data_IF_500137259680
#
_entry.id   IF_500137259680
#
_cell.length_a   1.000
_cell.length_b   1.000
_cell.length_c   1.000
_cell.angle_alpha   90.00
_cell.angle_beta   90.00
_cell.angle_gamma   90.00
#
_symmetry.space_group_name_H-M   'P 1'
#
loop_
_entity.id
_entity.type
_entity.pdbx_description
1 polymer ?
#
# COMPACT_ATOMS: atom_id res chain seq x y z
N UNK A 1 -7.08 -10.72 -16.66
CA UNK A 1 -5.82 -10.01 -15.96
C UNK A 1 -5.49 -11.90 -15.15
N UNK A 2 -4.09 -10.99 -14.06
CA UNK A 2 -3.43 -12.14 -13.76
C UNK A 2 -4.52 -12.39 -12.40
N UNK A 3 -5.36 -11.14 -12.29
CA UNK A 3 -5.88 -11.11 -10.73
C UNK A 3 -6.93 -12.30 -10.79
N UNK A 4 -7.93 -12.64 -11.95
CA UNK A 4 -8.49 -13.31 -12.00
C UNK A 4 -8.29 -15.06 -12.20
N UNK A 5 -6.42 -15.49 -12.02
CA UNK A 5 -6.53 -16.22 -11.90
C UNK A 5 -5.71 -17.08 -10.68
N UNK A 6 -5.40 -15.46 -9.69
CA UNK A 6 -5.41 -15.83 -8.33
C UNK A 6 -6.50 -16.10 -7.68
N UNK A 7 -7.56 -15.17 -8.05
CA UNK A 7 -8.86 -15.49 -6.91
C UNK A 7 -9.41 -17.27 -7.60
N UNK A 8 -8.88 -17.80 -8.62
CA UNK A 8 -9.81 -19.59 -8.66
C UNK A 8 -9.18 -20.47 -7.48
N UNK A 9 -8.24 -20.33 -6.55
CA UNK A 9 -7.96 -20.79 -5.62
C UNK A 9 -9.01 -20.98 -4.33
N UNK A 10 -9.89 -20.11 -4.49
CA UNK A 10 -11.10 -20.87 -3.63
C UNK A 10 -10.93 -20.63 -1.85
N UNK A 11 -10.19 -19.85 -1.72
CA UNK A 11 -9.80 -19.55 -0.15
C UNK A 11 -9.04 -18.43 0.21
N UNK A 12 -8.93 -17.32 -0.73
CA UNK A 12 -8.23 -16.29 -1.11
C UNK A 12 -8.72 -14.95 -0.25
N UNK A 13 -7.38 -14.55 0.39
CA UNK A 13 -7.88 -13.20 0.90
C UNK A 13 -6.83 -12.23 0.00
N UNK A 14 -6.95 -11.05 0.22
CA UNK A 14 -6.49 -9.66 -0.68
C UNK A 14 -6.55 -8.42 0.56
N UNK A 15 -5.44 -7.70 0.05
CA UNK A 15 -5.28 -6.38 0.75
C UNK A 15 -5.72 -5.69 -0.09
N UNK A 16 -6.51 -4.94 -0.19
CA UNK A 16 -7.53 -3.77 -1.46
C UNK A 16 -6.98 -2.51 -0.74
N UNK A 17 -6.40 -2.29 0.20
CA UNK A 17 -6.32 -0.84 0.58
C UNK A 17 -5.30 -0.75 1.35
N UNK A 18 -4.75 0.18 1.11
CA UNK A 18 -3.17 0.36 2.86
C UNK A 18 -1.68 0.62 1.98
N UNK A 19 -0.88 0.93 2.66
CA UNK A 19 0.55 1.03 2.05
C UNK A 19 1.01 -0.18 2.05
N UNK A 20 1.50 -0.59 0.67
CA UNK A 20 2.45 -1.51 0.53
C UNK A 20 3.81 -1.82 0.97
N UNK A 21 4.41 -2.58 1.41
CA UNK A 21 5.36 -3.30 1.84
C UNK A 21 6.47 -3.26 0.33
N UNK A 22 7.55 -2.35 0.12
CA UNK A 22 8.16 -2.38 -1.54
C UNK A 22 9.10 -2.71 -0.75
N UNK A 23 10.62 -2.46 0.03
CA UNK A 23 11.47 -3.05 0.64
C UNK A 23 11.58 -3.16 1.97
N UNK A 24 12.74 -4.11 1.92
CA UNK A 24 13.08 -4.91 3.42
C UNK A 24 14.76 -4.96 2.93
N UNK A 25 15.20 -4.56 4.76
CA UNK A 25 16.66 -5.20 4.89
C UNK A 25 16.27 -5.49 6.38
N UNK A 26 17.23 -6.73 6.36
CA UNK A 26 17.67 -7.20 7.73
C UNK A 26 18.67 -6.36 8.27
N UNK A 27 19.56 -5.26 7.75
CA UNK A 27 20.65 -4.03 8.49
C UNK A 27 19.28 -3.37 8.91
N UNK A 28 20.00 -2.41 10.42
CA UNK A 28 19.38 -1.27 11.12
C UNK A 28 20.07 -0.08 10.22
N UNK A 29 19.04 0.08 9.08
CA UNK A 29 19.42 1.32 8.17
C UNK A 29 19.09 2.42 9.04
N UNK A 30 18.22 2.68 9.95
CA UNK A 30 17.94 4.22 10.47
C UNK A 30 19.30 4.36 11.49
N UNK A 31 19.05 2.77 12.53
CA UNK A 31 20.32 2.87 13.30
C UNK A 31 21.71 3.37 12.90
N UNK A 32 21.89 3.03 11.66
CA UNK A 32 23.28 3.06 11.45
C UNK A 32 23.31 4.39 10.73
N UNK A 33 22.13 5.44 10.21
CA UNK A 33 22.34 6.74 9.61
C UNK A 33 22.54 7.46 11.54
N UNK A 34 21.86 7.42 12.31
CA UNK A 34 21.83 7.99 13.68
C UNK A 34 23.40 7.71 14.07
N UNK A 35 24.01 6.85 13.79
CA UNK A 35 25.73 6.40 14.30
C UNK A 35 26.59 6.90 13.45
N UNK A 36 26.23 7.42 11.87
CA UNK A 36 26.53 8.15 11.24
C UNK A 36 26.87 9.41 11.12
N UNK A 37 25.51 10.07 11.57
CA UNK A 37 25.54 11.73 11.89
C UNK A 37 26.15 12.10 13.44
N UNK A 38 26.05 10.89 13.86
CA UNK A 38 26.78 11.16 15.10
C UNK A 38 25.56 11.94 16.58
N UNK A 39 24.17 11.59 15.92
CA UNK A 39 23.13 12.03 16.87
C UNK A 39 22.06 10.54 17.28
N UNK A 40 21.58 10.86 18.32
CA UNK A 40 20.59 10.02 19.55
C UNK A 40 19.28 10.45 18.80
N UNK A 41 18.86 10.29 18.12
CA UNK A 41 17.13 10.33 17.56
C UNK A 41 16.35 9.76 18.08
N UNK A 42 16.89 8.50 18.45
CA UNK A 42 15.96 7.37 18.84
C UNK A 42 14.86 6.85 17.27
N UNK A 43 15.47 6.58 16.23
CA UNK A 43 14.49 6.44 15.35
C UNK A 43 14.11 4.97 14.77
N UNK A 44 14.77 4.11 16.35
CA UNK A 44 13.83 2.88 15.94
C UNK A 44 12.57 2.82 16.28
N UNK A 45 11.60 1.94 16.22
CA UNK A 45 10.18 1.37 16.69
C UNK A 45 9.60 2.88 16.33
N UNK A 46 10.03 3.61 15.57
CA UNK A 46 9.03 4.94 15.30
C UNK A 46 8.74 4.82 13.59
N UNK A 47 6.92 4.75 13.92
CA UNK A 47 6.70 5.73 12.03
C UNK A 47 7.05 6.49 11.73
N UNK A 48 8.16 6.87 10.52
CA UNK A 48 8.77 7.61 10.39
C UNK A 48 8.43 7.53 8.88
N UNK A 49 8.91 8.99 8.31
CA UNK A 49 8.94 9.00 6.88
C UNK A 49 10.27 9.47 6.06
N UNK A 50 10.90 9.22 4.91
CA UNK A 50 11.61 9.03 4.41
C UNK A 50 11.20 9.78 3.19
N UNK A 51 11.83 11.26 3.02
CA UNK A 51 11.53 12.21 1.91
C UNK A 51 12.71 12.37 0.90
N UNK A 52 12.74 12.28 -0.17
CA UNK A 52 14.28 12.68 -0.83
C UNK A 52 14.02 14.40 -1.51
N UNK A 53 15.07 15.22 -1.27
CA UNK A 53 15.05 16.76 -1.64
C UNK A 53 14.25 17.07 -3.04
N UNK A 54 14.78 16.12 -3.83
CA UNK A 54 15.00 16.00 -5.35
C UNK A 54 13.40 15.30 -5.65
N UNK A 55 12.56 14.80 -5.28
CA UNK A 55 11.46 13.76 -5.50
C UNK A 55 10.22 13.65 -4.01
N UNK A 56 9.52 14.79 -5.04
CA UNK A 56 7.91 14.91 -4.28
C UNK A 56 7.28 13.23 -3.62
N UNK A 57 8.69 12.63 -3.12
CA UNK A 57 7.89 11.02 -2.80
C UNK A 57 7.91 11.26 -1.51
N UNK A 58 7.09 10.94 -0.44
CA UNK A 58 7.18 10.71 1.01
C UNK A 58 6.68 9.14 1.24
N UNK A 59 8.05 8.42 1.00
CA UNK A 59 8.13 7.12 1.70
C UNK A 59 7.77 6.50 3.51
N UNK A 60 7.05 5.47 3.45
CA UNK A 60 6.97 5.23 4.64
C UNK A 60 7.71 4.13 5.72
N UNK A 61 8.63 4.48 6.14
CA UNK A 61 10.02 3.65 6.83
C UNK A 61 9.33 3.64 8.21
N UNK A 62 9.73 2.35 8.30
CA UNK A 62 10.00 1.85 10.36
C UNK A 62 10.72 0.83 10.18
N UNK A 63 11.87 0.84 11.04
CA UNK A 63 13.22 -0.51 11.77
C UNK A 63 12.75 -0.77 13.23
N UNK A 64 12.73 -2.10 12.87
CA UNK A 64 12.34 -3.05 14.32
C UNK A 64 14.01 -3.69 14.53
N UNK A 65 13.34 -4.68 15.63
CA UNK A 65 14.86 -5.02 16.20
C UNK A 65 14.48 -6.68 14.64
N UNK A 66 14.21 -6.76 13.59
CA UNK A 66 13.88 -7.56 12.89
C UNK A 66 14.31 -6.59 11.34
N UNK A 67 14.72 -5.48 11.58
CA UNK A 67 15.13 -4.89 9.77
C UNK A 67 14.40 -3.82 10.15
N UNK A 68 14.56 -3.15 8.74
CA UNK A 68 14.04 -1.87 7.99
C UNK A 68 13.53 -2.33 7.38
N UNK A 69 11.81 -1.87 7.09
CA UNK A 69 10.98 -1.83 6.27
C UNK A 69 10.41 -0.74 5.41
N UNK A 70 10.81 -0.90 4.26
CA UNK A 70 9.89 1.22 3.45
C UNK A 70 8.73 0.41 2.51
N UNK A 71 7.91 1.43 2.94
CA UNK A 71 6.35 1.10 2.19
C UNK A 71 6.17 1.91 1.34
N UNK A 72 5.40 1.99 -0.07
CA UNK A 72 5.15 2.74 -1.16
C UNK A 72 4.28 3.93 -0.77
N UNK A 73 5.13 4.93 -1.54
CA UNK A 73 4.68 6.67 -1.17
C UNK A 73 2.99 6.65 -1.49
N UNK A 74 2.37 5.76 -1.82
CA UNK A 74 0.75 6.38 -2.34
C UNK A 74 0.41 5.28 -1.12
N UNK A 75 -1.31 5.24 -1.22
CA UNK A 75 -1.91 4.52 -1.02
C UNK A 75 -2.53 3.51 -1.97
N UNK A 76 -2.49 2.00 -1.98
CA UNK A 76 -2.48 1.22 -2.46
C UNK A 76 -4.05 0.70 -2.51
N UNK A 77 -4.76 0.91 -3.77
CA UNK A 77 -6.58 0.67 -3.63
C UNK A 77 -6.94 -0.22 -4.87
N UNK A 78 -7.23 -1.09 -4.49
CA UNK A 78 -8.28 -2.15 -5.20
C UNK A 78 -9.45 -1.53 -5.23
N UNK A 79 -10.79 -0.72 -6.03
CA UNK A 79 -12.20 -0.69 -5.44
C UNK A 79 -13.22 -0.62 -6.41
N UNK A 80 -12.59 -0.40 -8.10
CA UNK A 80 -13.48 -0.44 -8.76
C UNK A 80 -13.52 -1.73 -9.33
N UNK A 81 -12.07 -2.26 -9.95
CA UNK A 81 -11.84 -4.05 -9.73
C UNK A 81 -12.29 -5.27 -9.36
N UNK A 82 -12.96 -4.49 -7.57
CA UNK A 82 -13.51 -5.19 -6.62
C UNK A 82 -14.91 -6.21 -7.42
N UNK A 83 -15.44 -5.50 -7.95
CA UNK A 83 -16.91 -6.24 -9.05
C UNK A 83 -16.78 -7.12 -9.65
N UNK A 84 -15.12 -7.14 -10.20
CA UNK A 84 -14.79 -8.19 -11.38
C UNK A 84 -14.07 -9.43 -10.14
N UNK A 85 -14.16 -9.77 -8.85
CA UNK A 85 -13.89 -9.95 -7.83
C UNK A 85 -14.51 -11.30 -7.07
N UNK A 86 -15.58 -11.76 -7.61
CA UNK A 86 -16.74 -12.40 -6.85
C UNK A 86 -16.47 -13.51 -5.92
N UNK A 87 -15.49 -14.16 -6.44
CA UNK A 87 -14.43 -15.72 -5.45
C UNK A 87 -13.46 -15.03 -4.48
N UNK A 88 -13.54 -13.55 -4.25
CA UNK A 88 -12.85 -13.34 -3.14
C UNK A 88 -13.31 -13.68 -1.61
N UNK A 89 -12.87 -14.00 -0.52
CA UNK A 89 -13.89 -14.63 0.89
C UNK A 89 -13.62 -13.84 1.67
N UNK A 90 -12.01 -12.47 1.76
CA UNK A 90 -11.92 -11.94 2.49
C UNK A 90 -11.22 -10.97 1.67
N UNK A 91 -11.50 -9.39 2.19
CA UNK A 91 -10.90 -8.56 1.92
C UNK A 91 -10.47 -7.86 2.86
N UNK A 92 -8.88 -7.20 3.26
CA UNK A 92 -8.19 -6.49 3.77
C UNK A 92 -7.82 -5.02 3.84
N UNK A 93 -8.43 -4.05 4.83
CA UNK A 93 -8.02 -3.08 4.36
C UNK A 93 -6.59 -2.99 5.63
N UNK A 94 -5.77 -2.44 5.06
CA UNK A 94 -4.32 -2.40 5.85
C UNK A 94 -3.86 -1.15 6.88
N UNK A 95 -4.03 -1.04 8.09
CA UNK A 95 -4.17 0.36 8.48
C UNK A 95 -2.28 1.01 9.15
N UNK A 96 -1.71 0.04 8.82
CA UNK A 96 -0.61 0.56 9.10
C UNK A 96 0.04 1.77 8.27
N UNK A 97 0.36 3.19 9.33
CA UNK A 97 0.93 4.00 8.78
C UNK A 97 -0.12 4.61 8.42
N UNK A 98 -1.92 4.48 8.20
CA UNK A 98 -2.72 5.57 8.21
C UNK A 98 -3.62 5.70 10.06
N UNK A 99 -4.14 7.24 9.95
CA UNK A 99 -5.07 7.61 11.51
C UNK A 99 -6.34 6.85 11.25
N UNK A 100 -6.61 6.45 12.32
CA UNK A 100 -7.68 5.55 12.42
C UNK A 100 -8.83 6.07 11.95
N UNK A 101 -9.27 7.18 12.14
CA UNK A 101 -10.59 8.16 11.29
C UNK A 101 -10.47 7.41 10.44
N UNK A 102 -9.36 7.67 9.49
CA UNK A 102 -9.31 7.60 8.01
C UNK A 102 -9.66 6.24 7.76
N UNK A 103 -9.43 4.72 8.76
CA UNK A 103 -9.43 3.47 8.51
C UNK A 103 -11.03 3.41 8.84
N UNK A 104 -11.66 4.04 9.86
CA UNK A 104 -12.87 3.46 9.56
C UNK A 104 -13.83 4.22 8.48
N UNK A 105 -13.67 5.33 7.91
CA UNK A 105 -14.01 6.08 7.24
C UNK A 105 -13.97 5.15 5.57
N UNK A 106 -12.78 4.83 5.55
CA UNK A 106 -12.67 3.62 4.63
C UNK A 106 -13.47 2.35 4.39
N UNK A 107 -13.14 1.87 5.97
CA UNK A 107 -13.96 0.35 6.30
C UNK A 107 -15.48 0.80 5.41
N UNK A 108 -16.03 2.03 5.84
CA UNK A 108 -17.91 2.14 5.56
C UNK A 108 -17.86 1.88 4.59
N UNK A 109 -17.18 2.81 3.94
CA UNK A 109 -17.38 2.90 1.95
C UNK A 109 -16.72 1.88 1.31
N UNK A 110 -15.80 0.73 1.81
CA UNK A 110 -16.18 -0.67 1.83
C UNK A 110 -17.10 -1.28 1.55
N UNK A 111 -17.74 -1.09 3.05
CA UNK A 111 -18.93 -1.85 3.69
C UNK A 111 -20.18 -1.86 2.52
N UNK A 112 -19.76 -0.34 2.04
CA UNK A 112 -21.37 -0.01 1.03
C UNK A 112 -21.21 -0.47 -0.33
N UNK A 113 -20.38 -0.18 -0.77
CA UNK A 113 -19.41 -0.76 -2.01
C UNK A 113 -19.91 -2.48 -1.78
N UNK A 114 -19.56 -3.03 -1.13
CA UNK A 114 -19.82 -4.58 -1.05
C UNK A 114 -21.12 -5.11 -0.86
N UNK A 115 -22.11 -3.99 -0.02
CA UNK A 115 -23.49 -3.85 -0.67
C UNK A 115 -24.35 -3.84 -2.34
N UNK A 116 -23.51 -2.54 -2.72
CA UNK A 116 -24.15 -2.08 -3.72
C UNK A 116 -22.99 -1.59 -4.68
N UNK A 117 -22.43 -2.13 -5.82
CA UNK A 117 -21.46 -2.05 -6.93
C UNK A 117 -21.96 -1.08 -7.75
N UNK A 118 -23.19 -0.77 -8.00
CA UNK A 118 -23.83 0.16 -8.82
C UNK A 118 -23.21 1.65 -8.46
N UNK A 119 -22.74 1.72 -7.06
CA UNK A 119 -22.54 3.20 -6.55
C UNK A 119 -21.38 3.75 -6.36
N UNK A 120 -20.22 2.60 -7.71
CA UNK A 120 -18.74 2.44 -7.00
C UNK A 120 -18.09 4.20 -7.26
N UNK A 121 -18.63 4.41 -8.40
CA UNK A 121 -18.20 5.90 -9.14
C UNK A 121 -18.56 6.70 -7.85
N UNK A 122 -19.27 7.11 -7.28
CA UNK A 122 -19.76 7.77 -6.87
C UNK A 122 -18.64 7.70 -5.20
N UNK A 123 -18.71 6.60 -4.57
CA UNK A 123 -18.07 5.65 -3.42
C UNK A 123 -16.62 5.91 -3.37
N UNK A 124 -16.20 6.09 -4.84
CA UNK A 124 -14.89 6.27 -5.50
C UNK A 124 -14.30 7.69 -4.91
N UNK A 125 -14.80 8.57 -5.38
CA UNK A 125 -14.76 10.08 -5.22
C UNK A 125 -15.03 10.18 -3.92
N UNK A 126 -15.96 10.02 -2.61
CA UNK A 126 -15.55 10.33 -1.74
C UNK A 126 -14.05 9.37 -0.93
N UNK A 127 -13.87 8.39 -1.50
CA UNK A 127 -12.04 7.35 -1.40
C UNK A 127 -11.46 8.75 -1.42
N UNK A 128 -11.61 9.41 -2.32
CA UNK A 128 -10.81 10.29 -2.83
C UNK A 128 -10.16 11.91 -1.95
N UNK A 129 -11.87 11.77 -1.44
CA UNK A 129 -11.87 12.84 -0.40
C UNK A 129 -11.30 12.57 1.12
N UNK A 130 -11.30 11.14 1.16
CA UNK A 130 -10.85 10.35 2.35
C UNK A 130 -9.57 10.77 2.53
N UNK A 131 -8.60 10.25 1.65
CA UNK A 131 -7.29 10.23 0.91
C UNK A 131 -7.04 10.70 -0.52
N UNK A 132 -6.09 11.57 -0.93
CA UNK A 132 -6.33 11.65 -2.27
C UNK A 132 -4.65 11.06 -2.69
N UNK A 133 -4.18 10.48 -1.81
CA UNK A 133 -2.91 9.56 -2.29
C UNK A 133 -2.62 8.13 -2.52
N UNK A 134 -4.92 7.94 -3.13
CA UNK A 134 -4.68 6.20 -3.45
C UNK A 134 -4.29 6.21 -5.29
N UNK A 135 -4.16 5.16 -5.01
CA UNK A 135 -3.31 4.63 -6.65
C UNK A 135 -3.56 3.31 -7.03
N UNK A 136 -3.94 2.37 -8.19
CA UNK A 136 -3.99 1.62 -8.23
C UNK A 136 -3.22 0.60 -8.33
N UNK A 137 -2.05 1.17 -8.76
CA UNK A 137 -0.31 0.29 -8.23
C UNK A 137 -0.22 0.41 -9.88
N UNK A 138 0.12 -0.90 -10.32
CA UNK A 138 0.81 -1.74 -11.23
C UNK A 138 -0.48 -2.09 -12.46
N UNK A 139 -1.47 -1.91 -11.99
CA UNK A 139 -2.87 -3.26 -12.23
C UNK A 139 -2.70 -3.13 -13.96
N UNK A 140 -2.44 -1.55 -14.29
CA UNK A 140 -2.73 -1.21 -15.84
C UNK A 140 -1.35 -0.75 -16.03
N UNK A 141 -0.28 -0.99 -15.34
CA UNK A 141 1.33 -0.26 -15.74
C UNK A 141 1.53 -1.92 -16.68
N UNK A 142 1.49 -1.95 -17.90
CA UNK A 142 2.46 -3.22 -18.39
C UNK A 142 3.96 -2.97 -18.18
N UNK A 143 4.63 -4.29 -17.10
CA UNK A 143 5.81 -4.92 -16.56
C UNK A 143 6.37 -4.96 -18.01
N UNK A 144 7.45 -3.91 -18.81
CA UNK A 144 8.57 -3.93 -19.74
C UNK A 144 9.65 -4.74 -19.01
N UNK A 145 9.34 -6.00 -19.53
CA UNK A 145 10.54 -6.93 -19.12
C UNK A 145 11.56 -6.43 -20.08
N UNK A 146 12.25 -5.60 -19.64
CA UNK A 146 13.52 -5.66 -21.26
C UNK A 146 14.38 -7.15 -20.95
N UNK A 147 13.63 -7.88 -21.36
CA UNK A 147 14.82 -8.66 -21.92
C UNK A 147 16.37 -8.24 -22.59
N UNK A 148 17.28 -7.79 -21.82
CA UNK A 148 18.13 -7.73 -22.41
C UNK A 148 18.54 -8.66 -23.88
N UNK A 149 18.24 -8.12 -24.90
CA UNK A 149 18.69 -8.55 -26.13
C UNK A 149 20.15 -8.71 -26.11
N UNK A 150 20.71 -10.11 -26.30
CA UNK A 150 22.21 -10.81 -26.69
C UNK A 150 21.91 -9.68 -27.78
N UNK A 151 22.89 -8.78 -27.81
CA UNK A 151 24.07 -8.62 -28.56
C UNK A 151 25.47 -7.96 -28.89
#
# INVERSE_FOLDING_TARGET
SEIKEVVKAKNTMMEVYGFHQMFYSRRALLSNYEKFRGEELGLTDKKLIIEEEKRDHSYPIYESKHGTFIYTSYIYCLFKELSELKDLVFIRVNPTFLKEEKVFQVLDIYSELLEDFSKAEELYEKLKLVDSRIDSGFLYKKSVLLKEGVK
#
